data_IF_478261743034
#
_entry.id   IF_478261743034
#
_cell.length_a   1.000
_cell.length_b   1.000
_cell.length_c   1.000
_cell.angle_alpha   90.00
_cell.angle_beta   90.00
_cell.angle_gamma   90.00
#
_symmetry.space_group_name_H-M   'P 1'
#
loop_
_entity.id
_entity.type
_entity.pdbx_description
1 polymer ?
#
# COMPACT_ATOMS: atom_id res chain seq x y z
N UNK A 1 6.12 8.95 -18.29
CA UNK A 1 5.42 9.17 -16.72
C UNK A 1 5.43 9.75 -16.52
N UNK A 2 4.48 11.08 -15.93
CA UNK A 2 4.19 12.08 -15.34
C UNK A 2 5.21 11.92 -13.77
N UNK A 3 5.31 12.88 -12.88
CA UNK A 3 5.91 12.72 -11.55
C UNK A 3 4.73 12.39 -10.47
N UNK A 4 5.27 11.50 -9.93
CA UNK A 4 3.78 11.20 -9.24
C UNK A 4 4.02 11.86 -8.52
N UNK A 5 2.34 12.43 -7.88
CA UNK A 5 2.04 13.23 -7.00
C UNK A 5 1.48 13.27 -5.67
N UNK A 6 2.37 12.02 -5.19
CA UNK A 6 2.42 11.33 -4.02
C UNK A 6 3.99 11.66 -3.08
N UNK A 7 4.35 11.52 -2.04
CA UNK A 7 5.91 11.25 -1.63
C UNK A 7 6.07 9.39 -2.21
N UNK A 8 7.39 9.43 -2.59
CA UNK A 8 7.85 8.53 -2.76
C UNK A 8 8.20 7.43 -2.02
N UNK A 9 8.09 6.15 -1.30
CA UNK A 9 8.71 5.49 -0.48
C UNK A 9 10.13 5.17 -0.67
N UNK A 10 11.00 4.57 0.19
CA UNK A 10 10.60 4.35 1.49
C UNK A 10 9.99 5.01 2.30
N UNK A 11 9.40 4.56 3.24
CA UNK A 11 8.64 5.26 4.53
C UNK A 11 9.24 4.32 5.96
N UNK A 12 9.53 5.35 6.95
CA UNK A 12 10.48 5.04 7.85
C UNK A 12 9.16 4.90 9.43
N UNK A 13 8.73 3.90 9.53
CA UNK A 13 8.05 4.36 11.10
C UNK A 13 8.80 4.93 12.13
N UNK A 14 7.84 5.63 12.97
CA UNK A 14 7.97 6.76 14.20
C UNK A 14 8.81 5.57 14.92
N UNK A 15 9.60 5.89 15.93
CA UNK A 15 10.49 5.19 17.16
C UNK A 15 9.53 4.24 17.96
N UNK A 16 8.56 4.54 18.27
CA UNK A 16 7.53 3.70 19.37
C UNK A 16 7.46 2.67 18.54
N UNK A 17 7.11 2.15 17.48
CA UNK A 17 6.81 1.51 16.59
C UNK A 17 8.01 0.63 16.22
N UNK A 18 9.30 1.23 15.50
CA UNK A 18 9.97 0.41 15.57
C UNK A 18 10.71 -0.26 17.16
N UNK A 19 10.79 0.28 18.42
CA UNK A 19 10.88 -0.40 19.54
C UNK A 19 9.83 -0.14 20.29
N UNK A 20 9.02 -1.72 20.85
CA UNK A 20 7.85 -1.40 22.15
C UNK A 20 8.70 -0.98 23.06
N UNK A 21 9.50 -0.77 23.63
CA UNK A 21 10.05 0.02 25.27
C UNK A 21 10.18 1.23 24.81
N UNK A 22 9.88 1.78 23.83
CA UNK A 22 10.44 3.32 23.59
C UNK A 22 8.87 4.20 23.88
N UNK A 23 8.92 4.83 25.09
CA UNK A 23 8.55 6.19 25.21
C UNK A 23 8.44 7.30 24.98
N UNK A 24 8.89 7.60 23.55
CA UNK A 24 9.16 8.75 22.90
C UNK A 24 7.89 8.99 22.19
N UNK A 25 7.35 10.36 22.34
CA UNK A 25 6.22 11.29 21.58
C UNK A 25 6.44 11.38 20.01
N UNK A 26 7.32 10.73 19.20
CA UNK A 26 7.72 10.49 17.78
C UNK A 26 6.26 9.87 17.35
N UNK A 27 4.93 10.80 16.33
CA UNK A 27 4.23 10.17 16.33
C UNK A 27 4.45 9.96 14.53
N UNK A 28 5.10 10.71 14.16
CA UNK A 28 5.71 10.87 12.51
C UNK A 28 6.31 9.68 11.76
N UNK A 29 5.30 9.01 10.91
CA UNK A 29 5.82 8.72 9.64
C UNK A 29 6.74 9.91 8.56
N UNK A 30 8.12 9.44 8.29
CA UNK A 30 8.95 10.27 7.65
C UNK A 30 8.87 8.92 6.44
N UNK A 31 9.42 10.00 5.03
CA UNK A 31 9.92 10.24 3.81
C UNK A 31 11.31 9.50 4.13
N UNK A 32 11.95 8.54 3.68
CA UNK A 32 13.65 8.40 3.66
C UNK A 32 14.49 8.67 2.27
N UNK A 33 12.64 9.05 1.37
CA UNK A 33 13.64 10.09 0.13
C UNK A 33 14.46 11.09 0.48
N UNK A 34 15.68 11.00 -0.70
CA UNK A 34 17.09 11.58 -0.61
C UNK A 34 16.84 13.15 -0.65
N UNK A 35 15.65 13.74 -0.52
CA UNK A 35 15.09 15.15 -0.52
C UNK A 35 14.53 15.73 0.52
N UNK A 36 15.05 15.60 1.51
CA UNK A 36 14.62 15.87 2.47
C UNK A 36 13.50 15.03 3.85
N UNK A 37 14.00 15.09 4.85
CA UNK A 37 13.45 15.21 5.89
C UNK A 37 11.81 15.17 6.01
N UNK A 38 11.02 14.87 5.65
CA UNK A 38 9.44 15.09 5.47
C UNK A 38 8.62 14.21 6.32
N UNK A 39 7.87 14.82 7.49
CA UNK A 39 6.87 14.06 7.99
C UNK A 39 5.74 13.71 6.86
N UNK A 40 5.08 12.50 6.83
CA UNK A 40 4.13 12.00 5.95
C UNK A 40 3.07 11.88 6.52
N UNK A 41 3.27 11.62 7.44
CA UNK A 41 1.37 10.80 8.08
C UNK A 41 1.71 11.13 9.82
N UNK A 42 0.79 11.42 10.62
CA UNK A 42 0.89 11.05 11.88
C UNK A 42 0.01 10.47 12.57
N UNK A 43 0.18 9.43 13.41
CA UNK A 43 -0.02 8.48 14.26
C UNK A 43 -0.43 8.93 15.55
N UNK A 44 -1.92 8.75 15.79
CA UNK A 44 -2.05 9.21 17.49
C UNK A 44 -1.49 7.67 18.50
N UNK A 45 -1.19 7.82 19.81
CA UNK A 45 -0.30 7.42 20.33
C UNK A 45 -0.76 7.50 21.85
N UNK A 46 -1.33 9.35 22.12
CA UNK A 46 -1.48 9.69 23.29
C UNK A 46 -2.92 10.03 23.26
N UNK A 47 -4.15 9.43 22.97
CA UNK A 47 -5.33 9.84 23.47
C UNK A 47 -6.03 8.96 24.28
N UNK A 48 -6.31 9.31 25.83
CA UNK A 48 -6.45 8.52 26.81
C UNK A 48 -8.13 8.00 26.46
N UNK A 49 -8.50 7.75 25.11
CA UNK A 49 -9.48 7.59 25.22
C UNK A 49 -9.81 6.23 23.96
N UNK A 50 -9.20 6.18 22.87
CA UNK A 50 -9.53 5.39 21.72
C UNK A 50 -8.62 3.93 20.92
N UNK A 51 -7.12 4.31 21.12
CA UNK A 51 -6.73 2.53 20.86
C UNK A 51 -5.62 2.05 21.55
N UNK A 52 -5.79 0.71 21.56
CA UNK A 52 -4.27 0.33 22.19
C UNK A 52 -3.06 0.63 21.62
N UNK A 53 -2.23 0.60 22.50
CA UNK A 53 -0.22 0.96 22.35
C UNK A 53 -0.27 -0.20 20.85
N UNK A 54 -0.37 -1.83 20.98
CA UNK A 54 -0.43 -2.04 19.96
C UNK A 54 -1.06 -1.99 18.54
N UNK A 55 -2.44 -0.96 18.49
CA UNK A 55 -3.38 -1.18 17.52
C UNK A 55 -2.64 -0.16 16.53
N UNK A 56 -1.79 1.08 17.54
CA UNK A 56 -0.82 2.09 17.09
C UNK A 56 0.24 1.72 16.24
N UNK A 57 0.89 0.77 16.74
CA UNK A 57 2.13 0.30 16.02
C UNK A 57 1.80 -0.59 14.50
N UNK A 58 0.58 -1.51 15.13
CA UNK A 58 0.37 -1.88 13.37
C UNK A 58 0.04 -0.95 12.73
N UNK A 59 -0.70 0.02 13.12
CA UNK A 59 -1.26 1.53 12.12
C UNK A 59 0.48 2.09 11.58
N UNK A 60 1.25 2.47 12.21
CA UNK A 60 2.68 2.90 12.01
C UNK A 60 2.18 1.83 11.04
N UNK A 61 2.97 0.91 11.35
CA UNK A 61 3.77 -0.30 10.21
C UNK A 61 2.74 -0.52 8.75
N UNK A 62 1.35 -0.44 8.91
CA UNK A 62 0.33 -0.38 8.14
C UNK A 62 0.27 1.02 6.53
N UNK A 63 0.25 1.64 7.65
CA UNK A 63 0.89 3.81 6.31
C UNK A 63 2.28 3.35 6.29
N UNK A 64 3.32 3.11 7.13
CA UNK A 64 4.96 2.86 6.23
C UNK A 64 5.03 1.78 5.36
N UNK A 65 4.53 0.91 5.16
CA UNK A 65 4.39 -0.36 4.10
C UNK A 65 3.17 0.52 2.77
N UNK A 66 2.65 1.55 3.13
CA UNK A 66 1.45 1.72 1.89
C UNK A 66 2.39 1.89 0.68
N UNK A 67 3.48 2.75 0.08
CA UNK A 67 4.60 2.37 -1.29
C UNK A 67 4.62 1.11 -1.58
N UNK A 68 5.23 0.08 -1.07
CA UNK A 68 4.65 -1.38 -1.32
C UNK A 68 3.97 -1.97 -1.59
N UNK A 69 2.80 -2.10 -0.69
CA UNK A 69 1.55 -2.21 -0.98
C UNK A 69 1.14 -2.15 -2.37
N UNK A 70 1.16 -0.75 -2.78
CA UNK A 70 0.82 0.16 -3.93
C UNK A 70 1.50 -0.51 -5.01
N UNK A 71 3.04 -0.61 -5.21
CA UNK A 71 3.46 -1.56 -5.79
C UNK A 71 3.37 -2.68 -6.27
N UNK A 72 3.17 -3.53 -5.26
CA UNK A 72 2.66 -5.04 -5.22
C UNK A 72 1.18 -4.70 -6.19
N UNK A 73 0.08 -3.89 -5.70
CA UNK A 73 -1.24 -4.20 -5.91
C UNK A 73 -1.16 -3.59 -7.52
N UNK A 74 -0.18 -2.78 -8.00
CA UNK A 74 0.17 -2.83 -9.42
C UNK A 74 0.69 -3.50 -10.39
N UNK A 75 1.38 -4.62 -9.68
CA UNK A 75 2.25 -5.38 -10.38
C UNK A 75 1.21 -6.91 -10.37
N UNK A 76 0.73 -7.34 -9.45
CA UNK A 76 -0.83 -7.88 -9.21
C UNK A 76 -1.69 -7.46 -10.30
N UNK A 77 -2.22 -6.22 -10.37
CA UNK A 77 -3.09 -5.93 -11.48
C UNK A 77 -2.49 -6.21 -12.77
N UNK A 78 -1.54 -5.76 -13.11
CA UNK A 78 -0.79 -5.97 -14.47
C UNK A 78 -0.93 -7.20 -14.31
N UNK A 79 -0.02 -8.12 -13.47
CA UNK A 79 -0.41 -9.79 -13.97
C UNK A 79 -1.50 -10.30 -14.22
N UNK A 80 -2.90 -10.22 -13.82
CA UNK A 80 -3.56 -10.80 -14.14
C UNK A 80 -4.08 -10.17 -15.29
N UNK A 81 -3.83 -8.66 -15.60
CA UNK A 81 -4.35 -8.63 -17.10
C UNK A 81 -3.71 -9.58 -18.12
N UNK A 82 -2.10 -9.71 -17.88
CA UNK A 82 -1.48 -10.83 -18.67
C UNK A 82 -2.06 -12.19 -18.67
N UNK A 83 -2.32 -12.73 -17.64
CA UNK A 83 -2.66 -14.00 -17.36
C UNK A 83 -4.13 -14.05 -18.46
N UNK A 84 -5.34 -13.21 -18.27
CA UNK A 84 -6.47 -12.72 -18.60
C UNK A 84 -6.16 -12.92 -20.47
N UNK A 85 -5.06 -12.43 -21.01
CA UNK A 85 -4.98 -12.18 -22.32
C UNK A 85 -4.61 -13.73 -22.76
N UNK A 86 -3.67 -13.92 -22.21
CA UNK A 86 -3.28 -15.92 -22.02
C UNK A 86 -4.41 -16.78 -22.00
N UNK A 87 -5.16 -16.62 -21.37
CA UNK A 87 -6.38 -17.64 -21.46
C UNK A 87 -7.16 -17.63 -22.18
N UNK A 88 -7.70 -15.90 -22.40
CA UNK A 88 -8.51 -15.67 -23.67
C UNK A 88 -7.93 -16.33 -25.27
N UNK A 89 -6.86 -16.39 -25.46
CA UNK A 89 -5.70 -16.73 -26.32
C UNK A 89 -6.34 -18.25 -26.65
N UNK A 90 -5.91 -19.10 -25.36
CA UNK A 90 -6.40 -20.86 -25.48
C UNK A 90 -7.83 -21.14 -26.38
N UNK A 91 -8.59 -19.81 -26.10
CA UNK A 91 -10.32 -20.32 -26.77
C UNK A 91 -11.03 -21.44 -26.35
N UNK A 92 -10.74 -21.95 -25.15
CA UNK A 92 -11.68 -23.28 -24.57
C UNK A 92 -12.40 -22.32 -23.96
N UNK A 93 -13.56 -23.23 -23.23
CA UNK A 93 -15.00 -22.61 -22.10
C UNK A 93 -13.67 -22.12 -20.94
N UNK A 94 -13.26 -23.48 -20.39
CA UNK A 94 -12.16 -23.54 -19.26
C UNK A 94 -11.29 -22.14 -19.44
N UNK A 95 -10.81 -21.99 -20.18
CA UNK A 95 -9.88 -20.87 -20.27
C UNK A 95 -10.74 -19.54 -20.34
N UNK A 96 -11.86 -19.12 -21.00
CA UNK A 96 -12.44 -18.19 -21.06
C UNK A 96 -13.30 -17.74 -19.62
N UNK A 97 -13.33 -18.74 -18.81
CA UNK A 97 -13.91 -18.65 -17.60
C UNK A 97 -12.98 -18.18 -16.88
N UNK A 98 -11.82 -18.93 -16.72
CA UNK A 98 -10.69 -17.86 -15.85
C UNK A 98 -10.18 -16.72 -16.50
N UNK A 99 -10.16 -16.36 -17.42
CA UNK A 99 -9.97 -15.15 -18.31
C UNK A 99 -10.85 -14.28 -17.76
N UNK A 100 -11.84 -14.20 -17.63
CA UNK A 100 -13.28 -13.22 -16.89
C UNK A 100 -12.93 -13.17 -15.03
N UNK A 101 -12.41 -13.86 -15.01
CA UNK A 101 -11.87 -13.93 -13.40
C UNK A 101 -10.84 -13.07 -12.61
N UNK A 102 -9.97 -13.28 -14.00
CA UNK A 102 -8.72 -12.27 -13.88
C UNK A 102 -8.63 -11.23 -14.58
N UNK A 103 -9.72 -10.49 -15.47
CA UNK A 103 -10.74 -9.73 -15.77
C UNK A 103 -11.10 -8.45 -14.95
N UNK A 104 -11.75 -9.65 -13.78
CA UNK A 104 -12.75 -9.10 -12.68
C UNK A 104 -11.99 -8.63 -11.56
N UNK A 105 -10.63 -9.42 -11.32
CA UNK A 105 -9.98 -9.13 -10.10
C UNK A 105 -8.83 -8.21 -11.00
N UNK A 106 -8.59 -8.03 -11.93
CA UNK A 106 -7.79 -7.10 -12.56
C UNK A 106 -8.69 -5.06 -12.41
N UNK A 107 -9.90 -5.83 -12.76
CA UNK A 107 -10.09 -3.93 -12.43
C UNK A 107 -10.89 -4.05 -11.54
N UNK A 108 -10.82 -4.82 -10.48
CA UNK A 108 -11.06 -3.93 -8.76
C UNK A 108 -9.33 -3.54 -8.50
N UNK A 109 -8.78 -4.25 -8.40
CA UNK A 109 -7.21 -3.81 -8.54
C UNK A 109 -7.00 -2.49 -8.96
N UNK A 110 -7.36 -2.15 -10.32
CA UNK A 110 -6.87 -0.93 -10.55
C UNK A 110 -8.07 0.16 -10.58
N UNK A 111 -9.05 -0.02 -9.45
CA UNK A 111 -10.08 0.83 -9.22
C UNK A 111 -9.52 1.18 -7.90
N UNK A 112 -8.84 0.13 -7.09
CA UNK A 112 -8.34 0.36 -5.68
C UNK A 112 -7.19 1.33 -6.10
N UNK A 113 -6.27 1.44 -6.89
CA UNK A 113 -5.13 2.02 -7.38
C UNK A 113 -5.32 3.08 -7.90
N UNK A 114 -6.61 3.75 -8.65
CA UNK A 114 -7.14 4.92 -9.08
C UNK A 114 -7.28 5.50 -8.10
N UNK A 115 -8.17 4.64 -6.83
CA UNK A 115 -8.81 5.43 -5.72
C UNK A 115 -7.40 6.22 -5.03
N UNK A 116 -6.41 5.13 -5.41
CA UNK A 116 -5.18 5.71 -4.05
C UNK A 116 -3.98 6.42 -4.39
N UNK A 117 -4.54 6.90 -6.12
CA UNK A 117 -3.35 7.52 -6.81
C UNK A 117 -3.64 8.80 -7.51
N UNK A 118 -5.07 9.00 -7.92
CA UNK A 118 -5.74 9.83 -8.58
C UNK A 118 -6.04 11.21 -8.01
#
# INVERSE_FOLDING_TARGET
MSEPKFTPGPWSVPHFAREESCACDCAYIFSDSQRGFGSVATVSWQSEEHESHETCIANARLIAGSPDLLADLITAASTLRRYEQSHRAKGTEESTAKAEVNAELATRFEATIRKATA
#
